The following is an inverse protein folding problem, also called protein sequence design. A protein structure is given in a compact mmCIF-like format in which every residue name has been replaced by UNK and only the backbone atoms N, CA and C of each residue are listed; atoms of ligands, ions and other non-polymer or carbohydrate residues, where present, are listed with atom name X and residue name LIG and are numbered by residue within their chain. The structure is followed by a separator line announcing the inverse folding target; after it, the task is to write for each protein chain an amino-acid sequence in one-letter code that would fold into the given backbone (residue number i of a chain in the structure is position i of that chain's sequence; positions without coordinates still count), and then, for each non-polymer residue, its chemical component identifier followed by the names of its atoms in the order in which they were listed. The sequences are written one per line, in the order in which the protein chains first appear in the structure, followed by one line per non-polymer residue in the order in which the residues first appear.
data_IF_969695022739
#
_entry.id   IF_969695022739
#
_cell.length_a   1.000
_cell.length_b   1.000
_cell.length_c   1.000
_cell.angle_alpha   90.00
_cell.angle_beta   90.00
_cell.angle_gamma   90.00
#
_symmetry.space_group_name_H-M   'P 1'
#
loop_
_entity.id
_entity.type
_entity.pdbx_description
1 polymer ?
#
# COMPACT_ATOMS: atom_id res chain seq x y z
N UNK A 1 8.24 -17.62 -11.45
CA UNK A 1 8.36 -16.27 -12.22
C UNK A 1 7.22 -15.09 -11.53
N UNK A 2 6.28 -15.41 -10.68
CA UNK A 2 5.41 -14.68 -10.09
C UNK A 2 6.09 -13.80 -8.95
N UNK A 3 7.44 -14.13 -8.20
CA UNK A 3 8.01 -13.78 -7.15
C UNK A 3 8.85 -12.32 -7.76
N UNK A 4 9.02 -12.51 -9.11
CA UNK A 4 10.08 -11.61 -9.57
C UNK A 4 8.85 -10.01 -10.12
N UNK A 5 7.74 -10.52 -9.98
CA UNK A 5 6.62 -9.10 -10.23
C UNK A 5 6.35 -8.96 -9.00
N UNK A 6 5.96 -9.35 -8.05
CA UNK A 6 6.11 -8.95 -6.23
C UNK A 6 7.42 -8.08 -6.22
N UNK A 7 8.34 -8.73 -6.59
CA UNK A 7 9.62 -7.79 -6.43
C UNK A 7 9.76 -6.49 -7.11
N UNK A 8 9.05 -6.43 -8.00
CA UNK A 8 9.25 -5.32 -9.14
C UNK A 8 7.65 -4.34 -8.66
N UNK A 9 6.96 -4.67 -7.97
CA UNK A 9 6.06 -3.79 -7.55
C UNK A 9 6.51 -3.48 -6.29
N UNK A 10 7.33 -4.17 -5.58
CA UNK A 10 7.72 -3.44 -4.04
C UNK A 10 9.10 -2.41 -4.52
N UNK A 11 9.86 -2.53 -5.43
CA UNK A 11 10.65 -1.31 -6.28
C UNK A 11 9.78 -0.33 -6.34
N UNK A 12 9.02 -0.63 -7.30
CA UNK A 12 7.64 0.68 -7.61
C UNK A 12 7.63 1.62 -6.67
N UNK A 13 6.89 0.54 -5.59
CA UNK A 13 6.08 1.38 -4.48
C UNK A 13 7.32 2.31 -3.74
N UNK A 14 8.97 1.97 -3.67
CA UNK A 14 9.67 2.38 -2.52
C UNK A 14 9.91 3.95 -3.67
N UNK A 15 9.75 3.81 -5.17
CA UNK A 15 10.11 4.79 -5.87
C UNK A 15 8.87 5.62 -5.49
N UNK A 16 7.43 5.67 -5.88
CA UNK A 16 6.61 5.50 -5.72
C UNK A 16 6.73 6.82 -3.75
N UNK A 17 6.75 6.06 -3.37
CA UNK A 17 7.25 6.90 -1.75
C UNK A 17 7.64 7.92 -2.00
N UNK A 18 9.37 7.88 -2.65
CA UNK A 18 9.63 9.13 -2.56
C UNK A 18 9.31 10.46 -3.35
N UNK A 19 8.84 10.27 -4.59
CA UNK A 19 7.49 11.21 -5.29
C UNK A 19 6.54 11.59 -4.51
N UNK A 20 5.85 11.01 -3.73
CA UNK A 20 4.87 11.41 -2.63
C UNK A 20 4.95 11.86 -1.62
N UNK A 21 6.60 11.67 -1.00
CA UNK A 21 7.36 13.28 0.00
C UNK A 21 6.99 13.87 -0.85
N UNK A 22 7.88 14.31 -2.01
CA UNK A 22 7.91 15.60 -2.92
C UNK A 22 6.89 16.37 -3.54
N UNK A 23 5.67 15.42 -3.90
CA UNK A 23 4.50 16.08 -4.67
C UNK A 23 3.88 16.54 -3.14
N UNK A 24 4.10 16.07 -1.92
CA UNK A 24 2.85 16.23 -0.89
C UNK A 24 3.45 17.49 -0.30
N UNK A 25 4.94 17.86 -0.24
CA UNK A 25 5.72 18.93 0.59
C UNK A 25 5.52 20.00 -0.69
N UNK A 26 5.15 19.71 -2.11
CA UNK A 26 4.82 20.76 -3.03
C UNK A 26 3.63 21.38 -3.21
N UNK A 27 2.27 20.65 -3.20
CA UNK A 27 1.25 21.10 -3.43
C UNK A 27 -0.10 20.14 -2.30
N UNK A 28 0.45 19.89 -1.42
CA UNK A 28 -0.18 19.14 -0.15
C UNK A 28 -0.70 17.85 -0.29
N UNK A 29 -1.32 17.36 0.59
CA UNK A 29 -1.41 15.65 0.90
C UNK A 29 -2.76 15.55 0.16
N UNK A 30 -3.91 16.03 0.19
CA UNK A 30 -4.86 16.24 -0.32
C UNK A 30 -4.49 15.60 -1.98
N UNK A 31 -4.12 16.99 -2.54
CA UNK A 31 -4.22 17.54 -3.80
C UNK A 31 -3.18 16.08 -4.28
N UNK A 32 -1.86 15.54 -3.87
CA UNK A 32 -1.39 14.68 -4.41
C UNK A 32 -1.68 14.20 -4.43
N UNK A 33 -2.87 13.35 -3.73
CA UNK A 33 -3.54 11.90 -3.83
C UNK A 33 -4.76 11.68 -4.41
N UNK A 34 -5.40 13.32 -4.42
CA UNK A 34 -6.20 13.15 -5.82
C UNK A 34 -5.63 13.25 -7.29
N UNK A 35 -4.96 13.89 -7.26
CA UNK A 35 -4.07 13.50 -8.27
C UNK A 35 -3.19 12.67 -9.07
N UNK A 36 -2.86 11.93 -7.84
CA UNK A 36 -2.64 10.12 -7.78
C UNK A 36 -3.42 9.29 -8.44
N UNK A 37 -4.73 9.52 -7.76
CA UNK A 37 -6.24 9.14 -8.21
C UNK A 37 -6.02 9.29 -10.12
N UNK A 38 -6.21 10.27 -9.80
CA UNK A 38 -7.03 11.17 -11.47
C UNK A 38 -5.79 10.11 -12.34
N UNK A 39 -4.53 10.70 -12.43
CA UNK A 39 -3.79 10.15 -13.38
C UNK A 39 -3.83 8.13 -13.29
N UNK A 40 -3.83 7.83 -11.82
CA UNK A 40 -3.85 6.42 -11.41
C UNK A 40 -5.11 6.33 -12.38
N UNK A 41 -6.20 6.72 -12.65
CA UNK A 41 -7.65 6.45 -13.29
C UNK A 41 -7.42 6.19 -14.90
N UNK A 42 -6.30 7.05 -15.25
CA UNK A 42 -5.85 7.67 -16.60
C UNK A 42 -5.29 6.09 -17.57
N UNK A 43 -4.25 6.20 -16.53
CA UNK A 43 -3.09 5.06 -17.08
C UNK A 43 -3.86 3.52 -16.74
N UNK A 44 -4.68 2.92 -15.30
CA UNK A 44 -5.15 2.13 -15.28
C UNK A 44 -6.45 1.65 -16.24
N UNK A 45 -7.09 2.56 -17.21
CA UNK A 45 -8.17 2.37 -18.19
C UNK A 45 -7.12 2.14 -19.56
N UNK A 46 -6.41 2.53 -19.80
CA UNK A 46 -5.16 2.10 -20.97
C UNK A 46 -4.56 0.83 -20.97
N UNK A 47 -4.22 0.60 -19.53
CA UNK A 47 -3.83 -0.82 -19.00
C UNK A 47 -5.06 -2.03 -19.60
N UNK A 48 -6.00 -1.53 -18.34
CA UNK A 48 -7.49 -2.20 -19.01
C UNK A 48 -7.73 -2.82 -20.24
N UNK A 49 -7.77 -1.64 -21.28
CA UNK A 49 -7.85 -1.65 -22.80
C UNK A 49 -7.24 -2.63 -23.73
N UNK A 50 -5.56 -2.44 -23.18
CA UNK A 50 -4.71 -3.05 -23.72
C UNK A 50 -4.93 -5.08 -23.50
N UNK A 51 -4.95 -5.09 -22.25
CA UNK A 51 -5.80 -6.74 -21.63
C UNK A 51 -6.63 -6.96 -22.01
N UNK A 52 -8.23 -5.88 -22.30
CA UNK A 52 -9.35 -6.92 -22.79
C UNK A 52 -9.64 -7.65 -21.97
N UNK A 53 -9.51 -7.99 -20.68
CA UNK A 53 -9.97 -8.87 -19.34
C UNK A 53 -11.10 -8.68 -19.43
N UNK A 54 -12.17 -9.93 -19.60
CA UNK A 54 -13.45 -9.86 -19.33
C UNK A 54 -13.91 -10.35 -17.69
N UNK A 55 -15.12 -9.29 -17.57
CA UNK A 55 -15.23 -9.09 -15.90
C UNK A 55 -16.78 -9.08 -16.28
N UNK A 56 -17.19 -10.76 -15.32
CA UNK A 56 -18.93 -10.07 -14.40
C UNK A 56 -18.68 -9.52 -13.81
N UNK A 57 -20.01 -8.66 -13.82
CA UNK A 57 -20.29 -7.14 -13.26
C UNK A 57 -21.04 -7.54 -12.18
N UNK A 58 -20.45 -8.94 -11.40
CA UNK A 58 -21.92 -8.57 -10.03
C UNK A 58 -21.83 -7.80 -8.83
N UNK A 59 -22.65 -7.90 -7.92
CA UNK A 59 -23.03 -6.92 -7.06
C UNK A 59 -21.77 -7.33 -5.60
N UNK A 60 -21.40 -8.85 -5.66
CA UNK A 60 -20.35 -9.19 -4.93
C UNK A 60 -18.75 -8.52 -4.89
N UNK A 61 -18.76 -8.69 -6.46
CA UNK A 61 -17.07 -8.33 -6.61
C UNK A 61 -16.91 -6.92 -7.09
N UNK A 62 -18.04 -6.43 -7.39
CA UNK A 62 -18.11 -4.79 -6.98
C UNK A 62 -17.85 -3.78 -5.55
N UNK A 63 -18.71 -4.91 -4.60
CA UNK A 63 -18.61 -4.54 -3.33
C UNK A 63 -17.06 -4.76 -2.70
N UNK A 64 -16.64 -6.12 -3.11
CA UNK A 64 -15.23 -5.97 -3.36
C UNK A 64 -14.00 -4.54 -3.43
N UNK A 65 -14.23 -4.95 -4.84
CA UNK A 65 -13.49 -3.43 -5.61
C UNK A 65 -13.54 -2.50 -4.23
N UNK A 66 -15.11 -2.22 -4.38
CA UNK A 66 -15.24 -1.02 -3.81
C UNK A 66 -14.91 -0.89 -2.29
N UNK A 67 -14.40 -1.64 -1.83
CA UNK A 67 -13.65 -1.94 0.12
C UNK A 67 -12.14 -1.81 -0.70
N UNK A 68 -11.55 -2.34 -1.32
CA UNK A 68 -10.32 -2.19 -1.93
C UNK A 68 -10.00 -0.71 -1.85
N UNK A 69 -10.89 -0.17 -3.13
CA UNK A 69 -10.37 1.24 -3.40
C UNK A 69 -10.44 2.23 -2.02
N UNK A 70 -11.68 2.20 -1.29
CA UNK A 70 -11.77 3.14 -0.28
C UNK A 70 -10.42 2.70 1.05
N UNK A 71 -10.30 1.45 0.92
CA UNK A 71 -9.06 1.07 2.14
C UNK A 71 -7.19 1.90 1.37
N UNK A 72 -7.69 1.93 0.07
CA UNK A 72 -6.48 1.76 -0.64
C UNK A 72 -6.33 3.42 -0.50
N UNK A 73 -7.45 4.05 -0.56
CA UNK A 73 -7.58 5.95 -0.98
C UNK A 73 -6.98 5.92 0.97
N UNK A 74 -8.04 5.59 1.50
CA UNK A 74 -7.44 6.18 2.58
C UNK A 74 -6.17 5.45 3.19
N UNK A 75 -5.70 4.81 2.95
CA UNK A 75 -3.67 4.83 2.89
C UNK A 75 -3.10 5.35 2.63
N UNK A 76 -3.11 5.86 1.03
CA UNK A 76 -2.50 6.60 0.42
C UNK A 76 -2.57 8.02 1.26
N UNK A 77 -3.67 8.45 1.63
CA UNK A 77 -4.13 9.81 1.97
C UNK A 77 -3.42 10.22 3.10
N UNK A 78 -3.55 8.90 4.15
CA UNK A 78 -3.23 9.06 5.07
C UNK A 78 -1.10 8.98 5.61
N UNK A 79 -0.91 8.17 4.94
CA UNK A 79 0.31 8.55 4.62
C UNK A 79 0.89 9.50 3.51
N UNK A 80 0.12 10.32 3.22
CA UNK A 80 0.49 11.34 2.43
C UNK A 80 0.65 12.77 3.07
N UNK A 81 -0.79 12.82 4.38
CA UNK A 81 -0.86 13.76 5.60
C UNK A 81 0.42 12.98 6.65
N UNK A 82 0.99 12.11 6.76
CA UNK A 82 2.05 11.88 7.88
C UNK A 82 3.56 12.21 7.20
N UNK A 83 3.93 12.17 5.94
CA UNK A 83 5.16 12.58 5.24
C UNK A 83 4.91 13.87 5.06
N UNK A 84 4.03 14.70 4.46
CA UNK A 84 4.08 16.10 4.16
C UNK A 84 4.97 17.03 5.56
N UNK A 85 4.51 16.47 6.76
CA UNK A 85 5.85 16.96 7.37
C UNK A 85 7.05 17.05 7.95
N UNK A 86 7.68 17.98 7.81
CA UNK A 86 9.34 18.04 7.16
C UNK A 86 10.45 17.15 8.07
N UNK A 87 10.02 17.28 9.37
CA UNK A 87 10.64 16.05 10.32
C UNK A 87 10.37 15.03 10.01
N UNK A 88 9.43 14.24 9.36
CA UNK A 88 9.11 12.87 9.15
C UNK A 88 10.18 12.15 7.80
N UNK A 89 11.11 11.50 8.86
CA UNK A 89 11.92 10.57 7.19
C UNK A 89 11.08 9.79 6.51
N UNK A 90 11.09 9.89 5.13
CA UNK A 90 10.77 8.91 4.46
C UNK A 90 10.69 7.71 4.17
N UNK A 91 11.98 7.64 4.61
CA UNK A 91 12.77 6.46 4.69
C UNK A 91 12.25 5.46 5.97
N UNK A 92 11.79 6.09 7.35
CA UNK A 92 11.37 5.43 8.18
C UNK A 92 9.86 5.40 7.96
N UNK A 93 9.17 6.06 7.16
CA UNK A 93 7.90 6.32 7.27
C UNK A 93 7.06 5.16 6.07
N UNK A 94 8.23 5.10 4.70
CA UNK A 94 7.87 3.98 3.58
C UNK A 94 8.25 2.39 4.93
N UNK A 95 9.37 2.13 5.27
CA UNK A 95 9.30 1.23 6.32
C UNK A 95 8.36 0.46 7.12
N UNK A 96 7.75 1.82 8.07
CA UNK A 96 6.34 1.46 8.70
C UNK A 96 5.58 0.91 7.64
N UNK A 97 5.35 1.86 6.72
CA UNK A 97 3.99 1.67 5.72
C UNK A 97 4.70 0.31 5.05
N UNK A 98 5.45 -0.19 5.16
CA UNK A 98 6.18 -1.50 3.88
C UNK A 98 5.23 -2.65 5.65
N UNK A 99 5.78 -2.86 6.48
CA UNK A 99 4.92 -3.56 7.41
C UNK A 99 3.30 -3.51 7.68
N UNK A 100 2.63 -2.98 6.56
CA UNK A 100 1.57 -3.92 6.65
C UNK A 100 1.23 -5.01 6.39
N UNK A 101 2.09 -5.45 5.72
CA UNK A 101 2.31 -6.77 5.63
C UNK A 101 1.43 -7.80 7.18
N UNK A 102 1.97 -7.09 8.53
CA UNK A 102 1.66 -7.79 9.65
C UNK A 102 -0.04 -7.82 9.53
N UNK A 103 -0.32 -6.86 9.09
CA UNK A 103 -1.81 -6.58 9.53
C UNK A 103 -2.95 -7.70 8.26
N UNK A 104 -1.90 -7.66 7.08
CA UNK A 104 -2.17 -8.49 6.19
C UNK A 104 -2.37 -9.97 6.93
N UNK A 105 -1.47 -10.32 6.93
CA UNK A 105 -0.98 -11.88 7.80
C UNK A 105 -2.51 -12.03 9.20
N UNK A 106 -2.11 -10.82 9.84
CA UNK A 106 -3.40 -10.80 10.84
C UNK A 106 -4.90 -11.19 10.54
N UNK A 107 -5.50 -10.28 9.55
CA UNK A 107 -6.28 -10.48 8.66
C UNK A 107 -6.75 -11.87 7.83
N UNK A 108 -5.36 -11.93 7.67
CA UNK A 108 -5.84 -13.18 6.47
C UNK A 108 -5.73 -14.64 7.28
N UNK A 109 -4.98 -14.67 8.66
CA UNK A 109 -5.39 -15.93 9.54
C UNK A 109 -6.74 -15.63 10.15
N UNK A 110 -7.36 -14.84 10.53
CA UNK A 110 -8.68 -14.76 10.80
C UNK A 110 -9.97 -14.83 9.26
N UNK A 111 -9.65 -14.25 8.56
CA UNK A 111 -10.77 -14.10 7.82
C UNK A 111 -10.47 -15.73 6.71
N UNK A 112 -9.02 -15.63 6.60
CA UNK A 112 -9.19 -17.10 4.96
C UNK A 112 -8.74 -18.34 5.84
N UNK A 113 -8.47 -18.42 7.31
CA UNK A 113 -8.16 -19.50 7.74
C UNK A 113 -6.74 -20.26 7.36
N UNK A 114 -5.92 -19.03 7.20
CA UNK A 114 -4.45 -19.44 6.55
C UNK A 114 -3.71 -19.92 7.96
N UNK A 115 -2.75 -21.15 7.71
CA UNK A 115 -2.24 -21.76 8.93
C UNK A 115 -0.84 -21.05 8.73
N UNK A 116 -0.26 -20.83 9.88
CA UNK A 116 1.35 -19.83 10.10
C UNK A 116 2.03 -21.17 10.84
N UNK A 117 3.39 -20.92 9.61
CA UNK A 117 4.23 -22.24 10.40
C UNK A 117 4.84 -21.19 10.97
N UNK A 118 5.89 -21.92 12.17
CA UNK A 118 6.74 -21.58 12.98
C UNK A 118 7.68 -20.13 12.38
N UNK A 119 8.13 -20.59 11.36
CA UNK A 119 9.23 -19.98 10.57
C UNK A 119 8.46 -18.57 10.36
N UNK A 120 7.25 -18.41 9.63
CA UNK A 120 6.04 -17.11 9.54
C UNK A 120 6.19 -16.55 10.97
N UNK A 121 5.58 -17.44 11.81
CA UNK A 121 5.76 -16.68 13.01
C UNK A 121 6.41 -15.88 13.56
N UNK A 122 7.62 -16.34 13.39
CA UNK A 122 9.06 -15.54 13.73
C UNK A 122 9.12 -14.61 12.75
N UNK A 123 9.13 -14.34 11.57
CA UNK A 123 9.06 -13.64 11.04
C UNK A 123 8.03 -12.05 11.15
N UNK A 124 6.87 -12.82 11.41
CA UNK A 124 5.77 -11.53 12.14
C UNK A 124 6.43 -11.09 13.20
N UNK A 125 7.04 -11.92 14.08
CA UNK A 125 7.57 -11.36 15.48
C UNK A 125 7.81 -10.15 15.44
N UNK A 126 9.52 -10.53 14.98
CA UNK A 126 10.76 -9.74 14.09
C UNK A 126 9.93 -8.52 13.44
N UNK A 127 8.95 -8.68 12.35
CA UNK A 127 8.43 -7.39 11.95
C UNK A 127 7.73 -6.10 13.01
N UNK A 128 7.01 -6.88 14.16
CA UNK A 128 6.10 -6.04 15.02
C UNK A 128 7.54 -5.17 15.55
N UNK A 129 8.01 -6.27 15.97
CA UNK A 129 9.26 -5.62 17.13
C UNK A 129 9.87 -4.38 16.41
N UNK A 130 10.42 -4.32 15.06
CA UNK A 130 10.94 -3.24 13.71
C UNK A 130 9.97 -1.98 13.66
N UNK A 131 8.44 -1.79 14.07
CA UNK A 131 7.78 -0.85 13.59
C UNK A 131 7.79 -0.25 15.09
N UNK A 132 7.85 -1.17 16.50
CA UNK A 132 7.67 -0.16 17.82
C UNK A 132 9.44 0.54 17.45
N UNK A 133 10.15 -0.18 17.09
CA UNK A 133 11.53 0.63 17.13
C UNK A 133 11.52 1.71 15.96
N UNK A 134 11.33 1.73 15.13
CA UNK A 134 11.11 2.68 14.10
C UNK A 134 10.04 4.25 14.78
N UNK A 135 8.86 3.55 15.14
CA UNK A 135 7.89 4.40 15.51
C UNK A 135 8.60 5.35 16.49
N UNK A 136 9.27 4.23 17.77
CA UNK A 136 9.77 5.25 18.75
C UNK A 136 10.97 6.53 18.71
N UNK A 137 11.32 6.56 16.91
CA UNK A 137 12.19 7.40 16.64
C UNK A 137 11.55 8.84 14.95
N UNK A 138 10.01 8.23 15.27
CA UNK A 138 9.74 8.77 13.96
C UNK A 138 8.79 10.27 14.27
#
# INVERSE_FOLDING_TARGET
MNYILIILSALCLGVANVFYKKSSASVGAVNTTFFYYLFGLVLAFIVWLFFREKMEFTSGNMATIFLISLFLTASVLLFNMGIIRPEVSISIASTIRSLAFVATVLIAVLFLNENLTATNTLGIVLAIASVVVFSLRA
#
